data_IF_454035789645
#
_entry.id   IF_454035789645
#
_cell.length_a   1.000
_cell.length_b   1.000
_cell.length_c   1.000
_cell.angle_alpha   90.00
_cell.angle_beta   90.00
_cell.angle_gamma   90.00
#
_symmetry.space_group_name_H-M   'P 1'
#
loop_
_entity.id
_entity.type
_entity.pdbx_description
1 polymer ?
#
# COMPACT_ATOMS: atom_id res chain seq x y z
N UNK A 1 11.97 17.24 16.73
CA UNK A 1 11.22 16.63 15.66
C UNK A 1 9.41 16.79 16.23
N UNK A 2 8.89 16.55 15.43
CA UNK A 2 7.49 16.55 15.60
C UNK A 2 7.05 15.08 15.80
N UNK A 3 7.90 14.00 15.68
CA UNK A 3 7.75 12.91 16.19
C UNK A 3 7.17 12.12 15.13
N UNK A 4 7.14 12.31 13.87
CA UNK A 4 6.43 11.68 12.35
C UNK A 4 7.18 10.25 12.82
N UNK A 5 8.13 10.37 12.71
CA UNK A 5 9.37 9.38 12.44
C UNK A 5 8.99 7.88 13.51
N UNK A 6 8.90 8.40 14.98
CA UNK A 6 8.14 7.70 15.72
C UNK A 6 6.91 7.19 15.52
N UNK A 7 5.98 7.88 14.82
CA UNK A 7 4.88 7.33 15.05
C UNK A 7 4.39 6.68 13.85
N UNK A 8 5.30 6.70 12.67
CA UNK A 8 5.28 5.98 11.79
C UNK A 8 5.88 4.66 11.95
N UNK A 9 7.08 4.80 12.67
CA UNK A 9 7.45 3.38 12.75
C UNK A 9 7.08 2.28 13.75
N UNK A 10 5.99 2.94 14.44
CA UNK A 10 4.99 2.27 15.48
C UNK A 10 4.01 1.64 14.90
N UNK A 11 3.32 2.03 13.70
CA UNK A 11 2.66 1.91 12.92
C UNK A 11 3.53 0.61 11.80
N UNK A 12 4.35 0.88 11.48
CA UNK A 12 4.89 -0.20 10.55
C UNK A 12 5.21 -1.11 11.44
N UNK A 13 5.50 -1.56 12.78
CA UNK A 13 5.71 -2.50 13.46
C UNK A 13 4.42 -3.24 13.38
N UNK A 14 3.80 -2.55 14.19
CA UNK A 14 2.08 -3.15 14.14
C UNK A 14 1.76 -3.54 13.25
N UNK A 15 1.73 -3.36 11.77
CA UNK A 15 1.89 -3.90 10.33
C UNK A 15 2.96 -5.27 9.99
N UNK A 16 3.92 -5.25 10.74
CA UNK A 16 4.83 -6.17 10.31
C UNK A 16 4.27 -7.54 11.36
N UNK A 17 3.95 -7.23 12.28
CA UNK A 17 3.37 -8.00 13.35
C UNK A 17 2.11 -8.74 12.68
N UNK A 18 1.33 -7.99 12.52
CA UNK A 18 -0.22 -8.07 11.71
C UNK A 18 -0.19 -9.40 10.71
N UNK A 19 0.81 -9.09 9.86
CA UNK A 19 1.61 -10.01 8.93
C UNK A 19 2.49 -11.24 9.34
N UNK A 20 2.88 -11.18 10.40
CA UNK A 20 3.58 -12.62 10.88
C UNK A 20 2.13 -13.01 11.87
N UNK A 21 1.24 -12.80 12.59
CA UNK A 21 0.55 -13.43 13.23
C UNK A 21 -1.17 -13.24 12.76
N UNK A 22 -1.09 -12.88 11.49
CA UNK A 22 -2.49 -12.76 11.15
C UNK A 22 -2.95 -11.60 10.88
N UNK A 23 -3.72 -11.24 9.98
CA UNK A 23 -5.00 -9.76 10.37
C UNK A 23 -5.69 -10.30 11.28
N UNK A 24 -6.59 -11.18 11.21
CA UNK A 24 -7.35 -11.66 12.27
C UNK A 24 -7.28 -11.63 14.03
N UNK A 25 -5.77 -12.19 13.84
CA UNK A 25 -5.26 -11.91 15.15
C UNK A 25 -4.84 -10.37 15.58
N UNK A 26 -4.56 -9.88 15.03
CA UNK A 26 -3.74 -8.24 15.40
C UNK A 26 -5.11 -7.81 15.90
N UNK A 27 -6.59 -8.11 14.71
CA UNK A 27 -7.65 -7.27 15.67
C UNK A 27 -8.15 -7.45 16.34
N UNK A 28 -7.93 -8.75 16.85
CA UNK A 28 -8.33 -9.38 18.19
C UNK A 28 -7.73 -9.32 19.19
N UNK A 29 -6.67 -8.52 19.19
CA UNK A 29 -5.75 -8.28 19.60
C UNK A 29 -5.69 -6.59 20.29
N UNK A 30 -6.78 -6.06 19.98
CA UNK A 30 -7.15 -4.13 19.48
C UNK A 30 -5.86 -3.46 19.17
N UNK A 31 -5.18 -3.85 18.01
CA UNK A 31 -3.97 -3.23 17.50
C UNK A 31 -4.65 -2.46 16.37
N UNK A 32 -5.62 -2.13 16.01
CA UNK A 32 -6.08 -1.28 14.70
C UNK A 32 -6.33 0.08 15.18
N UNK A 33 -6.42 0.52 16.26
CA UNK A 33 -6.28 2.04 16.43
C UNK A 33 -5.03 2.16 16.70
N UNK A 34 -4.24 1.60 16.85
CA UNK A 34 -2.74 2.06 16.98
C UNK A 34 -2.52 1.84 16.44
N UNK A 35 -2.67 1.25 15.41
CA UNK A 35 -1.81 1.24 13.91
C UNK A 35 -2.51 2.82 13.15
N UNK A 36 -3.77 3.27 12.87
CA UNK A 36 -4.36 4.20 12.35
C UNK A 36 -4.31 5.17 12.96
N UNK A 37 -3.97 5.44 14.47
CA UNK A 37 -3.92 6.83 15.24
C UNK A 37 -1.97 7.16 15.10
N UNK A 38 -1.50 5.92 14.89
CA UNK A 38 -0.03 6.43 14.43
C UNK A 38 -0.06 6.95 13.07
N UNK A 39 -0.58 6.04 12.05
CA UNK A 39 -0.43 6.90 10.85
C UNK A 39 -1.31 8.12 10.87
N UNK A 40 -2.02 8.43 11.30
CA UNK A 40 -3.00 9.92 10.82
C UNK A 40 -2.16 10.86 11.55
N UNK A 41 -1.53 11.06 12.98
CA UNK A 41 -0.17 11.42 12.95
C UNK A 41 0.84 11.69 12.39
N UNK A 42 1.01 10.93 11.63
CA UNK A 42 2.25 11.05 10.65
C UNK A 42 2.14 11.65 9.50
N UNK A 43 0.71 11.60 9.27
CA UNK A 43 0.14 12.18 7.88
C UNK A 43 0.00 13.25 7.99
N UNK A 44 -0.45 14.14 9.17
CA UNK A 44 -0.73 15.25 9.92
C UNK A 44 0.61 16.20 10.38
N UNK A 45 1.24 15.12 9.98
CA UNK A 45 2.89 15.72 10.67
C UNK A 45 3.69 16.33 9.40
N UNK A 46 3.33 15.42 8.57
CA UNK A 46 4.33 15.27 7.28
C UNK A 46 3.70 13.88 6.38
N UNK A 47 3.11 14.53 5.44
CA UNK A 47 2.26 13.47 4.59
C UNK A 47 2.96 12.85 3.15
N UNK A 48 3.92 13.82 3.17
CA UNK A 48 5.34 13.32 1.99
C UNK A 48 6.72 12.53 2.89
N UNK A 49 6.49 12.46 4.28
CA UNK A 49 7.75 11.27 4.75
C UNK A 49 7.58 9.89 4.35
N UNK A 50 9.02 9.62 4.21
CA UNK A 50 9.57 8.19 3.50
C UNK A 50 8.53 8.34 2.63
N UNK A 51 8.85 8.92 1.16
CA UNK A 51 8.21 9.15 -0.15
C UNK A 51 6.59 9.17 -0.26
N UNK A 52 5.79 9.47 0.92
CA UNK A 52 4.33 9.17 1.37
C UNK A 52 4.33 7.68 1.76
N UNK A 53 4.95 7.07 2.72
CA UNK A 53 4.82 5.93 3.24
C UNK A 53 3.80 5.76 4.03
N UNK A 54 3.21 6.77 4.71
CA UNK A 54 2.03 6.59 5.48
C UNK A 54 1.02 6.79 4.56
N UNK A 55 0.56 7.30 3.60
CA UNK A 55 -0.65 7.05 2.71
C UNK A 55 -0.44 5.65 2.31
N UNK A 56 0.80 4.99 1.46
CA UNK A 56 0.86 4.24 0.70
C UNK A 56 0.42 2.87 2.17
N UNK A 57 1.13 3.16 3.25
CA UNK A 57 0.86 1.87 4.62
C UNK A 57 -0.85 1.95 5.03
N UNK A 58 -1.53 3.20 4.79
CA UNK A 58 -2.76 3.41 5.35
C UNK A 58 -3.63 2.82 4.33
N UNK A 59 -3.21 2.95 2.28
CA UNK A 59 -4.15 2.15 1.12
C UNK A 59 -3.88 1.38 1.26
N UNK A 60 -2.73 0.45 2.02
CA UNK A 60 -2.49 -1.26 2.03
C UNK A 60 -3.12 -1.80 3.25
N UNK A 61 -3.91 -0.89 4.20
CA UNK A 61 -4.15 -1.57 5.33
C UNK A 61 -5.98 -1.32 4.72
N UNK A 62 -6.44 -0.80 4.26
CA UNK A 62 -7.40 -1.16 3.88
C UNK A 62 -7.82 -2.03 3.01
N UNK A 63 -7.05 -2.22 2.27
CA UNK A 63 -7.08 -3.54 1.17
C UNK A 63 -7.53 -4.68 1.87
N UNK A 64 -5.83 -5.06 3.27
CA UNK A 64 -5.70 -6.07 3.94
C UNK A 64 -6.90 -6.20 4.66
N UNK A 65 -7.38 -5.17 5.14
CA UNK A 65 -8.89 -5.54 6.22
C UNK A 65 -9.91 -7.09 5.46
N UNK A 66 -10.23 -7.77 6.56
CA UNK A 66 -11.22 -8.72 6.00
C UNK A 66 -12.70 -8.13 5.73
N UNK A 67 -13.29 -8.68 5.16
CA UNK A 67 -14.93 -7.92 4.85
C UNK A 67 -15.85 -8.54 6.25
N UNK A 68 -16.55 -7.33 6.88
CA UNK A 68 -17.33 -5.90 6.21
C UNK A 68 -16.12 -4.83 6.80
N UNK A 69 -14.96 -4.94 7.37
CA UNK A 69 -14.26 -3.87 7.66
C UNK A 69 -13.16 -2.74 5.93
N UNK A 70 -13.05 -3.73 5.18
CA UNK A 70 -12.43 -3.44 4.20
C UNK A 70 -12.91 -2.34 3.15
N UNK A 71 -12.23 -1.55 2.74
CA UNK A 71 -12.74 -0.32 2.15
C UNK A 71 -11.90 -0.24 1.06
N UNK A 72 -12.28 -0.62 -0.02
CA UNK A 72 -10.97 -0.72 -1.65
C UNK A 72 -11.18 0.69 -1.93
N UNK A 73 -12.26 2.07 -1.83
CA UNK A 73 -12.49 2.87 -2.50
C UNK A 73 -11.66 3.77 -1.14
N UNK A 74 -11.53 3.61 0.13
CA UNK A 74 -10.40 4.28 0.66
C UNK A 74 -9.10 3.70 0.36
N UNK A 75 -8.60 2.30 0.28
CA UNK A 75 -7.03 1.78 -0.30
C UNK A 75 -6.84 2.70 -1.81
N UNK A 76 -7.74 2.71 -2.59
CA UNK A 76 -7.30 3.56 -4.28
C UNK A 76 -7.15 5.24 -3.44
N UNK A 77 -8.06 5.60 -2.82
CA UNK A 77 -7.61 7.18 -2.56
C UNK A 77 -6.55 7.33 -1.72
N UNK A 78 -6.46 6.88 -0.92
CA UNK A 78 -4.54 6.37 -0.07
C UNK A 78 -3.77 6.51 -1.04
N UNK A 79 -4.02 5.36 -2.27
CA UNK A 79 -2.77 5.25 -3.00
C UNK A 79 -2.79 6.26 -4.19
N UNK A 80 -3.95 6.78 -4.61
CA UNK A 80 -3.52 7.62 -5.57
C UNK A 80 -3.00 8.71 -4.84
N UNK A 81 -3.62 9.52 -3.91
CA UNK A 81 -2.52 10.40 -2.88
C UNK A 81 -0.69 10.29 -2.46
N UNK A 82 -0.61 8.73 -2.29
CA UNK A 82 0.79 8.85 -2.47
C UNK A 82 1.30 8.67 -4.02
N UNK A 83 0.82 8.27 -4.80
CA UNK A 83 1.34 8.57 -5.76
C UNK A 83 1.45 9.90 -6.43
N UNK A 84 0.68 11.02 -6.21
CA UNK A 84 0.80 12.26 -6.29
C UNK A 84 1.83 12.66 -6.00
N UNK A 85 2.24 12.43 -4.26
CA UNK A 85 3.24 13.14 -3.86
C UNK A 85 4.88 12.56 -4.19
N UNK A 86 4.62 11.24 -4.46
CA UNK A 86 6.21 10.07 -4.66
C UNK A 86 5.53 9.32 -6.21
N UNK A 87 5.72 10.32 -7.41
CA UNK A 87 5.32 9.25 -8.39
C UNK A 87 6.32 8.21 -8.69
N UNK A 88 7.44 8.51 -8.53
CA UNK A 88 8.44 7.71 -8.48
C UNK A 88 9.27 6.44 -7.45
N UNK A 89 7.70 5.96 -6.81
CA UNK A 89 7.89 4.72 -6.26
C UNK A 89 6.98 4.10 -6.62
N UNK A 90 7.67 2.71 -7.17
CA UNK A 90 6.49 1.54 -8.09
C UNK A 90 6.14 1.03 -6.87
N UNK A 91 5.82 0.29 -6.01
CA UNK A 91 5.19 0.12 -5.02
C UNK A 91 3.63 0.72 -4.67
N UNK A 92 3.87 2.07 -4.42
CA UNK A 92 2.03 2.70 -5.43
C UNK A 92 1.23 2.17 -5.79
N UNK A 93 1.76 2.21 -7.56
CA UNK A 93 1.14 1.70 -8.58
C UNK A 93 0.95 0.12 -8.34
N UNK A 94 1.76 -1.08 -7.97
CA UNK A 94 1.37 -1.87 -7.79
C UNK A 94 -0.07 -2.17 -6.72
N UNK A 95 0.39 -1.46 -5.48
CA UNK A 95 -1.02 -1.47 -4.79
C UNK A 95 -1.78 -1.38 -5.05
N UNK A 96 -2.13 -0.25 -5.60
CA UNK A 96 -3.17 0.38 -6.80
C UNK A 96 -3.53 -0.60 -7.69
N UNK A 97 -2.72 -1.60 -8.12
CA UNK A 97 -3.09 -2.48 -9.36
C UNK A 97 -3.72 -3.57 -8.68
N UNK A 98 -3.36 -3.69 -7.39
CA UNK A 98 -4.00 -5.24 -6.75
C UNK A 98 -5.28 -4.53 -5.81
N UNK A 99 -5.76 -3.04 -5.87
CA UNK A 99 -6.61 -2.81 -5.28
C UNK A 99 -7.82 -3.06 -6.95
N UNK A 100 -7.22 -2.23 -7.38
CA UNK A 100 -8.48 -2.85 -8.85
C UNK A 100 -9.08 -4.20 -9.24
N UNK A 101 -7.32 -4.45 -9.16
CA UNK A 101 -7.99 -6.49 -9.52
C UNK A 101 -8.96 -6.93 -8.44
N UNK A 102 -8.83 -6.35 -6.90
CA UNK A 102 -9.61 -6.79 -5.90
C UNK A 102 -11.11 -6.16 -6.34
N UNK A 103 -10.95 -4.99 -6.61
CA UNK A 103 -12.50 -4.37 -6.96
C UNK A 103 -13.25 -5.08 -7.99
N UNK A 104 -12.39 -5.53 -8.64
CA UNK A 104 -12.63 -6.44 -10.11
C UNK A 104 -12.68 -5.72 -11.39
N UNK A 105 -12.44 -4.42 -11.28
CA UNK A 105 -11.59 -3.88 -12.35
C UNK A 105 -10.29 -4.03 -13.26
N UNK A 106 -9.65 -5.06 -13.88
CA UNK A 106 -9.18 -6.12 -14.24
C UNK A 106 -7.98 -4.91 -14.95
N UNK A 107 -9.19 -4.16 -16.06
CA UNK A 107 -8.60 -2.83 -17.11
C UNK A 107 -7.71 -1.98 -16.07
N UNK A 108 -8.00 -0.95 -15.29
CA UNK A 108 -7.45 -0.33 -14.37
C UNK A 108 -5.70 -1.18 -14.21
N UNK A 109 -6.53 -1.76 -13.28
CA UNK A 109 -5.33 -2.89 -12.91
C UNK A 109 -4.16 -2.92 -14.11
N UNK A 110 -4.71 -3.43 -14.97
CA UNK A 110 -3.62 -3.48 -15.97
C UNK A 110 -2.78 -2.15 -16.55
N UNK A 111 -3.43 -1.42 -16.40
CA UNK A 111 -2.70 0.32 -16.84
C UNK A 111 -1.51 0.54 -15.58
N UNK A 112 -2.07 0.16 -14.38
CA UNK A 112 -1.20 0.05 -13.27
C UNK A 112 -0.28 -0.61 -13.00
N UNK A 113 -0.17 -1.76 -13.19
CA UNK A 113 0.80 -2.96 -13.31
C UNK A 113 1.89 -2.67 -14.70
N UNK A 114 1.21 -2.15 -15.20
CA UNK A 114 2.37 -1.81 -16.66
C UNK A 114 2.91 -0.68 -16.22
N UNK A 115 2.71 0.34 -15.51
CA UNK A 115 3.45 1.50 -15.08
C UNK A 115 4.60 0.83 -14.03
N UNK A 116 4.40 -0.01 -13.28
CA UNK A 116 5.41 -1.11 -12.58
C UNK A 116 6.21 -1.96 -13.40
N UNK A 117 5.86 -2.29 -14.38
CA UNK A 117 6.76 -3.43 -15.29
C UNK A 117 7.96 -2.36 -15.97
N UNK A 118 7.38 -1.41 -16.70
CA UNK A 118 8.24 -0.80 -17.56
C UNK A 118 8.40 0.88 -16.78
N UNK A 119 8.23 0.91 -15.58
CA UNK A 119 8.68 2.14 -14.85
C UNK A 119 10.68 1.99 -14.41
N UNK A 120 10.85 3.37 -14.44
CA UNK A 120 12.46 3.63 -14.00
C UNK A 120 12.21 3.50 -12.53
N UNK A 121 13.16 2.74 -12.36
CA UNK A 121 13.57 2.52 -11.03
C UNK A 121 14.74 2.62 -10.27
N UNK A 122 15.49 3.69 -10.91
CA UNK A 122 16.96 3.97 -10.46
C UNK A 122 17.17 4.48 -8.98
N UNK A 123 15.81 5.58 -9.25
CA UNK A 123 15.47 6.23 -7.77
C UNK A 123 15.83 4.95 -6.53
N UNK A 124 15.44 3.60 -6.59
CA UNK A 124 16.13 2.84 -5.54
C UNK A 124 15.98 1.62 -6.61
N UNK A 125 16.80 1.30 -7.15
CA UNK A 125 16.99 -0.13 -7.70
C UNK A 125 16.85 -1.24 -6.87
N UNK A 126 16.65 -1.41 -5.64
CA UNK A 126 16.79 -2.61 -5.06
C UNK A 126 15.13 -2.90 -4.72
N UNK A 127 14.54 -2.19 -4.23
CA UNK A 127 12.87 -1.63 -4.24
C UNK A 127 12.63 -1.84 -5.68
N UNK A 128 12.78 -1.07 -6.75
CA UNK A 128 12.32 -1.43 -7.75
C UNK A 128 12.34 -3.02 -8.51
N UNK A 129 13.39 -3.86 -8.05
CA UNK A 129 13.63 -5.44 -8.52
C UNK A 129 12.82 -5.64 -7.30
N UNK A 130 12.84 -5.88 -6.56
CA UNK A 130 11.76 -6.45 -5.64
C UNK A 130 10.09 -6.52 -5.87
N UNK A 131 9.58 -5.21 -6.30
CA UNK A 131 8.30 -4.54 -7.01
C UNK A 131 8.02 -5.08 -7.98
N UNK A 132 8.87 -5.13 -9.22
CA UNK A 132 9.28 -5.41 -10.34
C UNK A 132 8.77 -7.20 -10.38
N UNK A 133 9.39 -7.91 -9.58
CA UNK A 133 9.48 -9.37 -9.20
C UNK A 133 7.71 -9.76 -9.21
N UNK A 134 7.48 -9.00 -7.99
CA UNK A 134 5.66 -8.98 -7.71
C UNK A 134 4.82 -8.86 -8.85
N UNK A 135 5.17 -7.75 -9.20
CA UNK A 135 4.44 -7.39 -10.50
C UNK A 135 4.05 -8.45 -11.88
N UNK A 136 5.26 -9.28 -11.79
CA UNK A 136 5.14 -10.12 -12.78
C UNK A 136 3.83 -11.64 -12.32
N UNK A 137 4.01 -11.79 -11.20
CA UNK A 137 2.69 -12.52 -10.80
C UNK A 137 1.42 -12.00 -10.58
N UNK A 138 1.56 -10.43 -10.47
CA UNK A 138 -0.14 -9.88 -10.34
C UNK A 138 -0.28 -9.82 -11.45
N UNK A 139 0.63 -9.15 -12.45
CA UNK A 139 0.30 -9.10 -13.56
C UNK A 139 -0.56 -10.02 -14.77
N UNK A 140 -0.02 -11.79 -14.38
CA UNK A 140 -0.52 -12.77 -15.05
C UNK A 140 -1.98 -13.08 -14.31
N UNK A 141 -2.27 -12.80 -13.35
CA UNK A 141 -3.47 -12.81 -12.82
C UNK A 141 -4.17 -11.87 -13.52
N UNK A 142 -3.78 -10.36 -13.53
CA UNK A 142 -4.58 -9.58 -13.97
C UNK A 142 -5.02 -10.19 -15.71
N UNK A 143 -4.06 -10.65 -16.31
CA UNK A 143 -4.48 -11.20 -17.74
C UNK A 143 -5.38 -12.14 -17.87
N UNK A 144 -5.60 -12.77 -16.81
CA UNK A 144 -6.40 -14.34 -16.42
C UNK A 144 -7.75 -13.43 -16.85
N UNK A 145 -8.11 -12.77 -15.64
CA UNK A 145 -9.04 -11.87 -15.55
C UNK A 145 -9.56 -11.26 -16.66
N UNK A 146 -9.04 -10.83 -17.46
CA UNK A 146 -9.30 -9.69 -18.84
C UNK A 146 -9.54 -11.32 -19.98
N UNK A 147 -9.11 -11.98 -19.84
CA UNK A 147 -9.66 -13.21 -21.33
C UNK A 147 -11.20 -13.54 -21.08
#
# INVERSE_FOLDING_TARGET
SDGKEAHYYVALGVGAYSQAVGVLTALSEGLEGKFVENLDYAIKADETFDTAGPHRAKGRYHWELPWPKRDLAKSKSELEAAIKLSPQHLRNYYYLADTYLKVGNAKEAKVQITKVLTGNGDWDPPEARRVKGWAKALSAKIDEELK
#
